data_IF_754034103238
#
_entry.id   IF_754034103238
#
_cell.length_a   1.000
_cell.length_b   1.000
_cell.length_c   1.000
_cell.angle_alpha   90.00
_cell.angle_beta   90.00
_cell.angle_gamma   90.00
#
_symmetry.space_group_name_H-M   'P 1'
#
loop_
_entity.id
_entity.type
_entity.pdbx_description
1 polymer ?
#
# COMPACT_ATOMS: atom_id res chain seq x y z
N UNK A 1 0.78 -34.25 -18.09
CA UNK A 1 0.60 -35.18 -16.79
C UNK A 1 -0.29 -34.87 -16.32
N UNK A 2 -1.33 -36.08 -16.33
CA UNK A 2 -2.86 -35.53 -15.74
C UNK A 2 -2.35 -35.59 -14.05
N UNK A 3 -1.62 -36.64 -13.33
CA UNK A 3 -1.17 -36.89 -12.19
C UNK A 3 -1.51 -35.19 -11.23
N UNK A 4 -0.42 -34.19 -11.56
CA UNK A 4 0.01 -33.30 -10.93
C UNK A 4 -1.72 -32.59 -10.37
N UNK A 5 -2.82 -32.98 -11.48
CA UNK A 5 -3.54 -32.06 -11.04
C UNK A 5 -4.84 -32.23 -10.40
N UNK A 6 -4.97 -33.21 -10.05
CA UNK A 6 -5.70 -34.04 -9.24
C UNK A 6 -4.74 -33.75 -7.84
N UNK A 7 -3.57 -34.19 -7.91
CA UNK A 7 -2.76 -33.94 -6.18
C UNK A 7 -2.84 -32.58 -6.15
N UNK A 8 -3.22 -31.94 -6.89
CA UNK A 8 -3.27 -30.46 -6.71
C UNK A 8 -4.35 -30.12 -5.49
N UNK A 9 -5.56 -30.56 -6.73
CA UNK A 9 -6.89 -30.13 -6.32
C UNK A 9 -7.21 -31.18 -4.64
N UNK A 10 -6.33 -32.01 -4.46
CA UNK A 10 -6.73 -33.08 -3.02
C UNK A 10 -5.71 -32.31 -2.23
N UNK A 11 -4.96 -31.81 -2.30
CA UNK A 11 -3.49 -31.61 -1.33
C UNK A 11 -4.11 -30.42 0.05
N UNK A 12 -3.95 -31.06 1.23
CA UNK A 12 -4.21 -29.81 2.61
C UNK A 12 -3.59 -28.71 2.04
N UNK A 13 -4.22 -27.54 3.01
CA UNK A 13 -3.21 -26.13 3.40
C UNK A 13 -2.34 -26.79 3.58
N UNK A 14 -1.18 -25.65 3.04
CA UNK A 14 0.47 -26.02 3.56
C UNK A 14 0.21 -25.57 5.46
N UNK A 15 1.35 -25.95 6.19
CA UNK A 15 1.72 -25.14 7.17
C UNK A 15 2.23 -24.18 7.05
N UNK A 16 2.30 -23.17 6.47
CA UNK A 16 2.12 -21.90 6.45
C UNK A 16 0.94 -21.16 6.17
N UNK A 17 -0.15 -22.27 5.17
CA UNK A 17 -1.53 -21.60 4.66
C UNK A 17 -2.13 -21.28 6.54
N UNK A 18 -1.94 -23.01 7.02
CA UNK A 18 -2.15 -22.84 7.99
C UNK A 18 -2.14 -21.50 9.90
N UNK A 19 -0.57 -21.72 9.26
CA UNK A 19 -0.16 -20.79 10.56
C UNK A 19 -0.31 -19.10 10.11
N UNK A 20 -0.84 -18.88 8.73
CA UNK A 20 -0.94 -17.95 8.32
C UNK A 20 -2.83 -17.47 8.49
N UNK A 21 -3.48 -18.30 8.85
CA UNK A 21 -5.09 -18.42 9.42
C UNK A 21 -4.79 -18.20 10.90
N UNK A 22 -4.14 -18.73 11.32
CA UNK A 22 -3.73 -18.38 12.91
C UNK A 22 -3.19 -16.99 13.12
N UNK A 23 -2.09 -16.61 13.08
CA UNK A 23 -1.96 -15.11 12.50
C UNK A 23 -3.21 -13.90 12.29
N UNK A 24 -4.18 -14.50 11.26
CA UNK A 24 -5.28 -13.62 10.90
C UNK A 24 -5.92 -13.40 11.88
N UNK A 25 -6.46 -14.37 12.67
CA UNK A 25 -6.97 -14.27 13.94
C UNK A 25 -6.76 -12.99 14.92
N UNK A 26 -5.66 -13.03 15.32
CA UNK A 26 -4.23 -12.32 15.86
C UNK A 26 -4.69 -10.91 15.82
N UNK A 27 -4.25 -10.87 14.24
CA UNK A 27 -3.91 -9.34 13.72
C UNK A 27 -5.43 -9.39 13.92
N UNK A 28 -6.72 -9.79 13.19
CA UNK A 28 -7.89 -9.32 13.50
C UNK A 28 -8.37 -8.51 14.50
N UNK A 29 -8.05 -9.32 16.19
CA UNK A 29 -8.12 -9.32 17.39
C UNK A 29 -7.37 -7.88 17.86
N UNK A 30 -5.96 -7.85 17.58
CA UNK A 30 -5.47 -6.61 17.93
C UNK A 30 -5.85 -5.67 17.02
N UNK A 31 -5.98 -5.26 15.54
CA UNK A 31 -6.64 -4.55 15.16
C UNK A 31 -8.17 -3.76 15.54
N UNK A 32 -8.87 -4.76 15.68
CA UNK A 32 -10.24 -4.16 16.27
C UNK A 32 -10.13 -4.02 17.63
N UNK A 33 -9.16 -4.39 18.53
CA UNK A 33 -8.84 -3.36 20.02
C UNK A 33 -8.37 -2.52 20.21
N UNK A 34 -7.71 -1.87 18.78
CA UNK A 34 -7.10 -0.57 18.67
C UNK A 34 -8.15 0.06 17.87
N UNK A 35 -9.17 -0.04 17.75
CA UNK A 35 -10.01 0.48 16.64
C UNK A 35 -9.98 0.85 15.37
N UNK A 36 -8.99 -0.04 14.88
CA UNK A 36 -8.65 -0.02 13.43
C UNK A 36 -7.50 1.17 13.41
N UNK A 37 -7.65 1.87 13.76
CA UNK A 37 -6.27 2.86 14.01
C UNK A 37 -4.97 1.70 13.83
N UNK A 38 -4.43 0.76 14.42
CA UNK A 38 -3.50 0.21 14.24
C UNK A 38 -2.87 -0.31 12.82
N UNK A 39 -1.89 0.18 12.00
CA UNK A 39 -0.98 -0.10 10.77
C UNK A 39 -0.25 -1.27 11.26
N UNK A 40 0.15 -2.06 9.82
CA UNK A 40 0.99 -3.15 10.17
C UNK A 40 2.12 -3.39 10.60
N UNK A 41 2.69 -1.68 11.13
CA UNK A 41 4.04 -1.99 11.92
C UNK A 41 3.31 -1.88 13.40
N UNK A 42 2.40 -1.45 14.01
CA UNK A 42 2.15 -0.84 15.00
C UNK A 42 1.29 -2.76 15.85
N UNK A 43 0.59 -3.16 14.45
CA UNK A 43 0.00 -4.98 14.91
C UNK A 43 1.34 -5.32 14.99
N UNK A 44 2.22 -5.34 14.26
CA UNK A 44 3.75 -6.50 14.00
C UNK A 44 4.19 -5.96 15.48
N UNK A 45 4.25 -4.63 15.91
CA UNK A 45 5.13 -4.28 17.25
C UNK A 45 3.93 -4.74 18.86
N UNK A 46 2.32 -4.71 18.61
CA UNK A 46 1.80 -5.16 19.46
C UNK A 46 2.41 -6.80 19.33
N UNK A 47 2.31 -7.67 18.20
CA UNK A 47 1.92 -9.05 18.33
C UNK A 47 3.41 -9.27 18.94
N UNK A 48 4.47 -8.80 19.21
CA UNK A 48 5.98 -8.87 19.33
C UNK A 48 5.91 -9.03 20.82
N UNK A 49 5.06 -8.29 21.39
CA UNK A 49 4.75 -7.63 22.75
C UNK A 49 3.96 -8.86 23.56
N UNK A 50 3.32 -9.03 22.80
CA UNK A 50 2.53 -10.48 22.85
C UNK A 50 3.12 -11.86 23.11
N UNK A 51 4.18 -11.88 23.04
CA UNK A 51 5.28 -13.15 23.07
C UNK A 51 5.38 -13.78 21.48
N UNK A 52 4.27 -13.51 19.84
CA UNK A 52 4.14 -13.97 18.92
C UNK A 52 4.81 -13.56 18.27
N UNK A 53 5.92 -13.96 17.84
CA UNK A 53 7.52 -14.14 16.71
C UNK A 53 6.76 -14.33 15.41
N UNK A 54 6.62 -13.33 14.93
CA UNK A 54 6.02 -12.79 13.31
C UNK A 54 7.09 -12.02 12.46
N UNK A 55 7.22 -11.90 11.02
CA UNK A 55 7.90 -10.95 10.27
C UNK A 55 7.42 -10.08 10.10
N UNK A 56 7.59 -8.58 10.05
CA UNK A 56 6.82 -7.78 9.64
C UNK A 56 6.15 -7.64 8.26
N UNK A 57 6.66 -8.38 6.98
CA UNK A 57 6.42 -8.34 6.06
C UNK A 57 5.53 -9.30 5.75
N UNK A 58 5.25 -10.44 6.75
CA UNK A 58 3.90 -11.21 6.93
C UNK A 58 2.60 -10.84 7.48
N UNK A 59 2.83 -9.98 8.50
CA UNK A 59 1.90 -8.54 8.91
C UNK A 59 1.36 -8.40 7.40
N UNK A 60 2.58 -7.48 6.80
CA UNK A 60 2.10 -6.40 6.17
C UNK A 60 1.27 -7.13 5.08
N UNK A 61 2.05 -8.03 4.77
CA UNK A 61 1.13 -9.06 3.84
C UNK A 61 -0.47 -9.47 4.11
N UNK A 62 -0.72 -9.98 5.32
CA UNK A 62 -1.89 -10.61 5.93
C UNK A 62 -3.00 -9.63 5.62
N UNK A 63 -2.52 -8.42 6.58
CA UNK A 63 -3.51 -7.18 6.73
C UNK A 63 -3.71 -7.00 5.21
N UNK A 64 -3.23 -7.10 4.18
CA UNK A 64 -3.43 -6.34 2.58
C UNK A 64 -4.36 -7.77 2.45
N UNK A 65 -4.03 -8.88 2.86
CA UNK A 65 -4.87 -9.87 1.96
C UNK A 65 -6.09 -9.96 2.49
N UNK A 66 -6.61 -9.58 4.28
CA UNK A 66 -7.70 -8.88 4.94
C UNK A 66 -8.39 -7.70 4.59
N UNK A 67 -7.50 -6.77 3.75
CA UNK A 67 -8.23 -5.56 3.50
C UNK A 67 -8.13 -4.84 4.62
N UNK A 68 -6.84 -5.14 5.71
CA UNK A 68 -7.24 -4.43 7.12
C UNK A 68 -6.11 -3.01 6.89
N UNK A 69 -6.50 -1.81 7.16
CA UNK A 69 -5.86 -0.63 7.16
C UNK A 69 -5.76 0.01 8.50
N UNK A 70 -4.37 0.23 8.72
CA UNK A 70 -4.13 1.58 9.77
C UNK A 70 -4.74 2.76 9.19
N UNK A 71 -5.02 3.94 10.54
CA UNK A 71 -5.26 5.05 10.28
C UNK A 71 -3.87 5.98 9.58
N UNK A 72 -3.64 6.27 8.83
CA UNK A 72 -2.48 7.38 9.17
C UNK A 72 -2.94 8.87 8.97
N UNK A 73 -1.77 9.81 9.93
CA UNK A 73 -1.87 11.14 10.00
C UNK A 73 -1.47 11.99 8.80
N UNK A 74 -0.28 11.10 8.09
CA UNK A 74 0.65 11.44 7.13
C UNK A 74 -0.80 12.00 5.34
N UNK A 75 -0.64 13.50 5.66
CA UNK A 75 -1.37 14.21 4.30
C UNK A 75 -0.37 14.15 3.15
N UNK A 76 -0.56 13.75 1.88
CA UNK A 76 0.52 13.32 0.72
C UNK A 76 1.02 14.98 0.45
N UNK A 77 2.12 14.57 -0.11
CA UNK A 77 2.62 15.36 -0.03
C UNK A 77 1.76 16.79 -0.74
N UNK A 78 1.90 18.09 -0.47
CA UNK A 78 1.57 19.09 -1.42
C UNK A 78 2.39 19.36 -2.31
N UNK A 79 2.24 18.77 -3.79
CA UNK A 79 2.85 19.22 -4.95
C UNK A 79 2.94 20.00 -5.33
N UNK A 80 1.61 21.08 -5.14
CA UNK A 80 1.51 22.37 -5.73
C UNK A 80 1.47 23.10 -5.00
N UNK A 81 2.41 24.58 -5.08
CA UNK A 81 1.87 25.66 -4.34
C UNK A 81 1.29 26.42 -5.37
N UNK A 82 0.10 27.06 -5.30
CA UNK A 82 -0.11 28.26 -6.53
C UNK A 82 0.44 29.27 -6.02
N UNK A 83 0.28 30.16 -6.97
CA UNK A 83 1.51 31.34 -6.96
C UNK A 83 0.71 32.81 -6.01
N UNK A 84 0.64 33.25 -5.22
CA UNK A 84 0.10 34.43 -4.80
C UNK A 84 -0.59 35.57 -5.40
N UNK A 85 -0.46 35.76 -6.27
CA UNK A 85 -0.94 36.66 -7.42
C UNK A 85 -1.28 36.03 -8.81
N UNK A 86 -1.31 37.11 -9.07
CA UNK A 86 -1.37 37.19 -11.11
C UNK A 86 -0.43 36.37 -11.57
N UNK A 87 -0.67 35.97 -12.70
CA UNK A 87 0.64 35.15 -13.32
C UNK A 87 0.93 36.11 -14.42
N UNK A 88 2.01 36.87 -13.83
CA UNK A 88 2.95 37.82 -14.64
C UNK A 88 3.86 37.43 -15.23
N UNK A 89 4.18 35.94 -15.83
CA UNK A 89 4.84 34.96 -17.11
C UNK A 89 4.93 35.68 -18.02
N UNK A 90 5.40 36.25 -18.90
CA UNK A 90 5.09 36.89 -20.30
C UNK A 90 4.92 35.80 -21.08
N UNK A 91 4.02 35.65 -21.70
CA UNK A 91 3.54 34.77 -23.05
C UNK A 91 4.90 35.29 -23.93
N UNK A 92 5.58 34.47 -24.40
CA UNK A 92 6.64 34.49 -24.90
C UNK A 92 6.40 34.30 -26.77
N UNK A 93 4.97 33.60 -26.98
CA UNK A 93 4.77 32.94 -27.54
C UNK A 93 3.49 33.69 -28.42
N UNK A 94 3.01 34.48 -27.52
CA UNK A 94 1.86 35.37 -28.19
C UNK A 94 0.42 34.09 -28.51
N UNK A 95 0.46 33.22 -27.80
CA UNK A 95 -0.31 31.61 -28.29
C UNK A 95 0.19 31.65 -29.74
N UNK A 96 0.87 31.84 -29.57
CA UNK A 96 1.43 30.77 -31.72
C UNK A 96 2.20 29.78 -31.44
N UNK A 97 1.24 28.51 -31.26
CA UNK A 97 2.10 27.31 -31.12
C UNK A 97 2.40 26.55 -32.18
N UNK A 98 2.55 26.94 -33.12
CA UNK A 98 3.13 26.97 -34.45
C UNK A 98 4.65 26.67 -35.19
N UNK A 99 5.26 25.51 -34.61
CA UNK A 99 6.79 25.10 -35.04
C UNK A 99 6.62 24.42 -36.80
N UNK A 100 7.63 24.91 -37.24
CA UNK A 100 7.83 24.07 -38.79
C UNK A 100 9.30 23.33 -38.65
N UNK A 101 9.76 23.13 -37.20
CA UNK A 101 10.38 21.34 -37.43
C UNK A 101 10.57 21.15 -35.62
N UNK A 102 10.78 20.78 -35.04
CA UNK A 102 11.63 20.34 -33.58
C UNK A 102 12.87 21.12 -33.13
N UNK A 103 12.14 20.68 -32.00
CA UNK A 103 13.62 22.25 -30.95
C UNK A 103 13.45 23.53 -31.34
N UNK A 104 12.14 23.86 -32.05
CA UNK A 104 11.68 25.77 -31.81
C UNK A 104 11.10 26.14 -31.29
N UNK A 105 10.44 25.51 -30.59
CA UNK A 105 9.16 25.94 -29.52
C UNK A 105 9.07 24.86 -28.42
N UNK A 106 8.90 25.33 -27.04
CA UNK A 106 8.70 23.96 -25.82
C UNK A 106 7.41 25.17 -25.15
N UNK A 107 6.68 24.14 -24.47
CA UNK A 107 5.45 24.37 -24.16
C UNK A 107 5.61 23.90 -22.91
#
# INVERSE_FOLDING_TARGET
>A
APSTYYAFKTRPPSRRAVRDEELLVQIHRVHAANFGVYGAKKVHAQLLREGISVARCTVERLMRVAGLRGISRAKGPRTTISGRGPDNRPDLVERDFTATAPNQLWV
#
